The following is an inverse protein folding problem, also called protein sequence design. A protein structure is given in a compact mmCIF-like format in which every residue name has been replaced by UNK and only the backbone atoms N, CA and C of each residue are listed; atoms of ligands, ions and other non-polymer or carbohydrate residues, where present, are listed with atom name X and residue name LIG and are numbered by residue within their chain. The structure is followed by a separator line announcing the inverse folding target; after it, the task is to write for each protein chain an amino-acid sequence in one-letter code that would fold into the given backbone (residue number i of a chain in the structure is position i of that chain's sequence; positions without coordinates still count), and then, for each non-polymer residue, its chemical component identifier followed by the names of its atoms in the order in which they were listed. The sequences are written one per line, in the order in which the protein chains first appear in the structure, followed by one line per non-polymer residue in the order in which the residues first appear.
data_IF_853039205091
#
_entry.id   IF_853039205091
#
_cell.length_a   1.000
_cell.length_b   1.000
_cell.length_c   1.000
_cell.angle_alpha   90.00
_cell.angle_beta   90.00
_cell.angle_gamma   90.00
#
_symmetry.space_group_name_H-M   'P 1'
#
loop_
_entity.id
_entity.type
_entity.pdbx_description
1 polymer ?
#
# COMPACT_ATOMS: atom_id res chain seq x y z
N UNK A 1 -6.11 -8.42 28.79
CA UNK A 1 -5.71 -8.77 27.14
C UNK A 1 -4.80 -6.90 27.00
N UNK A 2 -3.25 -7.18 26.26
CA UNK A 2 -2.77 -5.76 26.20
C UNK A 2 -4.06 -5.35 24.53
N UNK A 3 -3.87 -3.51 24.86
CA UNK A 3 -4.73 -3.15 23.39
C UNK A 3 -3.86 -3.64 22.52
N UNK A 4 -5.14 -3.42 21.56
CA UNK A 4 -4.86 -3.96 19.83
C UNK A 4 -3.78 -2.70 18.94
N UNK A 5 -2.84 -3.35 18.58
CA UNK A 5 -1.76 -2.65 17.38
C UNK A 5 -2.07 -2.98 16.46
N UNK A 6 -2.96 -1.93 15.17
CA UNK A 6 -3.38 -2.21 14.52
C UNK A 6 -2.72 -0.97 13.48
N UNK A 7 -1.97 -1.38 12.25
CA UNK A 7 -1.34 -0.88 10.96
C UNK A 7 -2.02 -1.31 9.75
N UNK A 8 -2.56 -0.02 9.45
CA UNK A 8 -3.80 0.47 7.99
C UNK A 8 -2.10 0.72 7.00
N UNK A 9 -2.52 0.21 5.89
CA UNK A 9 -1.76 0.56 4.85
C UNK A 9 -3.10 1.02 3.66
N UNK A 10 -1.74 2.01 2.85
CA UNK A 10 -2.71 2.74 1.93
C UNK A 10 -1.15 2.91 0.95
N UNK A 11 -1.36 3.59 -0.45
CA UNK A 11 0.16 3.51 -1.04
C UNK A 11 -0.17 5.04 -2.30
N UNK A 12 -1.80 5.89 -2.14
CA UNK A 12 -1.66 7.08 -2.69
C UNK A 12 -2.22 8.00 -1.59
N UNK A 13 -1.83 9.12 -1.63
CA UNK A 13 -2.04 10.38 -1.02
C UNK A 13 -3.56 10.74 -2.10
N UNK A 14 -4.36 11.44 -0.57
CA UNK A 14 -5.58 12.31 -1.56
C UNK A 14 -5.85 10.98 -2.56
N UNK A 15 -6.36 9.48 -2.42
CA UNK A 15 -7.01 8.58 -2.77
C UNK A 15 -8.09 8.08 -2.09
N UNK A 16 -9.28 7.65 -2.51
CA UNK A 16 -10.27 7.03 -2.23
C UNK A 16 -10.25 5.91 -1.30
N UNK A 17 -8.76 5.46 -1.47
CA UNK A 17 -7.70 4.23 -0.84
C UNK A 17 -7.46 4.82 0.47
N UNK A 18 -6.75 5.89 0.63
CA UNK A 18 -6.42 6.94 1.83
C UNK A 18 -7.48 7.28 2.40
N UNK A 19 -8.88 7.97 2.29
CA UNK A 19 -9.63 8.44 2.70
C UNK A 19 -10.35 7.31 2.93
N UNK A 20 -10.50 5.56 2.84
CA UNK A 20 -10.78 4.51 3.35
C UNK A 20 -10.13 4.11 4.54
N UNK A 21 -8.97 4.34 4.59
CA UNK A 21 -7.95 3.66 5.48
C UNK A 21 -8.06 4.89 7.17
N UNK A 22 -8.05 6.14 6.39
CA UNK A 22 -8.60 7.04 7.31
C UNK A 22 -9.86 7.04 8.20
N UNK A 23 -11.05 6.54 7.97
CA UNK A 23 -12.03 6.15 8.07
C UNK A 23 -12.30 4.83 8.66
N UNK A 24 -11.81 4.05 8.25
CA UNK A 24 -11.65 2.83 8.99
C UNK A 24 -10.54 2.68 10.39
N UNK A 25 -9.64 3.87 10.33
CA UNK A 25 -8.98 3.82 11.50
C UNK A 25 -9.43 4.79 12.75
N UNK A 26 -10.20 5.85 12.13
CA UNK A 26 -11.33 6.61 13.21
C UNK A 26 -12.60 5.93 13.46
N UNK A 27 -12.99 5.02 13.27
CA UNK A 27 -14.06 3.97 13.75
C UNK A 27 -13.83 3.05 14.02
N UNK A 28 -12.24 2.68 14.37
CA UNK A 28 -11.57 1.54 15.55
C UNK A 28 -11.14 2.60 16.80
N UNK A 29 -10.92 3.75 16.83
CA UNK A 29 -10.42 5.19 17.65
C UNK A 29 -12.09 5.39 18.44
N UNK A 30 -13.08 5.33 17.99
CA UNK A 30 -13.69 5.68 18.47
C UNK A 30 -14.61 4.24 19.48
N UNK A 31 -14.51 3.16 18.42
CA UNK A 31 -15.18 1.73 19.16
C UNK A 31 -14.16 0.98 20.26
N UNK A 32 -12.68 1.48 20.64
CA UNK A 32 -11.92 1.15 21.42
C UNK A 32 -10.70 2.27 21.44
N UNK A 33 -10.77 3.71 22.25
CA UNK A 33 -10.06 4.61 21.99
C UNK A 33 -8.78 4.05 22.66
N UNK A 34 -8.46 2.90 23.00
CA UNK A 34 -7.08 2.45 23.75
C UNK A 34 -6.53 1.93 22.67
N UNK A 35 -7.14 1.17 22.25
CA UNK A 35 -6.39 1.05 20.33
C UNK A 35 -4.88 1.52 20.26
N UNK A 36 -4.00 1.25 19.89
CA UNK A 36 -2.72 1.62 19.22
C UNK A 36 -3.25 1.44 17.71
N UNK A 37 -3.49 2.90 16.74
CA UNK A 37 -4.01 2.46 15.10
C UNK A 37 -2.52 3.79 14.37
N UNK A 38 -2.24 3.35 13.48
CA UNK A 38 -1.45 3.56 12.83
C UNK A 38 -1.61 3.42 11.36
N UNK A 39 -1.99 4.62 10.23
CA UNK A 39 -2.01 4.79 8.72
C UNK A 39 -0.83 5.41 8.18
N UNK A 40 -0.49 4.29 7.02
CA UNK A 40 0.91 4.45 6.81
C UNK A 40 0.75 4.11 5.15
N UNK A 41 1.08 4.95 4.57
CA UNK A 41 1.99 4.89 2.99
C UNK A 41 2.61 4.33 2.77
N UNK A 42 2.09 2.64 2.65
CA UNK A 42 3.55 1.76 2.52
C UNK A 42 4.39 1.86 1.22
N UNK A 43 4.19 2.73 -0.01
CA UNK A 43 5.09 2.90 -0.95
C UNK A 43 5.42 3.63 -0.96
N UNK A 44 5.51 5.08 -0.15
CA UNK A 44 6.19 6.33 0.35
C UNK A 44 7.02 5.50 1.71
N UNK A 45 7.25 4.70 2.44
CA UNK A 45 7.88 4.19 3.52
C UNK A 45 8.74 3.14 2.40
N UNK A 46 8.25 2.36 1.36
CA UNK A 46 9.16 1.38 0.90
C UNK A 46 10.47 2.28 -0.16
N UNK A 47 9.21 3.07 -0.48
CA UNK A 47 10.43 4.18 -1.98
C UNK A 47 9.96 5.75 -1.96
N UNK A 48 10.28 6.17 -0.89
CA UNK A 48 9.93 7.82 -1.26
C UNK A 48 9.86 8.61 -2.13
N UNK A 49 11.15 8.03 -2.97
CA UNK A 49 11.96 8.56 -4.00
C UNK A 49 10.60 8.34 -5.20
N UNK A 50 10.60 7.15 -5.87
CA UNK A 50 10.02 6.52 -5.89
C UNK A 50 8.71 6.85 -6.39
N UNK A 51 7.77 6.97 -4.99
CA UNK A 51 6.19 7.52 -4.93
C UNK A 51 6.23 9.07 -5.48
N UNK A 52 7.53 9.51 -5.40
CA UNK A 52 6.89 11.09 -5.43
C UNK A 52 7.10 10.91 -7.30
N UNK A 53 7.93 10.60 -7.16
CA UNK A 53 7.78 10.34 -9.26
C UNK A 53 6.97 9.71 -10.23
N UNK A 54 6.38 8.27 -9.41
CA UNK A 54 5.41 7.51 -9.84
C UNK A 54 3.73 8.73 -9.63
N UNK A 55 3.60 9.15 -8.19
CA UNK A 55 2.47 9.73 -7.90
C UNK A 55 2.54 11.24 -9.30
N UNK A 56 3.32 11.80 -9.37
CA UNK A 56 3.71 12.53 -10.43
C UNK A 56 2.81 12.62 -11.81
N UNK A 57 3.40 11.17 -11.98
CA UNK A 57 3.36 10.36 -13.78
C UNK A 57 2.39 10.30 -13.98
N UNK A 58 1.90 8.77 -13.00
CA UNK A 58 0.85 8.30 -12.70
C UNK A 58 -0.62 8.98 -13.02
N UNK A 59 -0.50 10.14 -12.29
CA UNK A 59 -1.79 11.13 -11.55
C UNK A 59 -1.73 11.84 -12.96
N UNK A 60 -1.06 12.37 -13.45
CA UNK A 60 -0.52 13.27 -14.75
C UNK A 60 -1.08 12.28 -15.88
N UNK A 61 -0.97 11.20 -15.82
CA UNK A 61 -1.09 10.32 -16.96
C UNK A 61 -3.06 10.28 -16.83
N UNK A 62 -3.69 9.55 -16.10
CA UNK A 62 -4.63 9.44 -15.96
C UNK A 62 -5.31 10.73 -15.86
N UNK A 63 -5.03 11.77 -15.54
CA UNK A 63 -5.93 13.05 -15.76
C UNK A 63 -5.78 13.81 -17.27
N UNK A 64 -4.90 13.57 -18.08
CA UNK A 64 -4.67 13.91 -19.32
C UNK A 64 -4.55 13.14 -20.55
N UNK A 65 -4.11 11.44 -20.28
CA UNK A 65 -3.68 11.13 -21.53
C UNK A 65 -4.91 9.30 -20.37
N UNK A 66 -5.79 9.32 -19.87
CA UNK A 66 -7.03 7.82 -20.12
C UNK A 66 -6.78 6.90 -20.44
N UNK A 67 -6.69 7.14 -22.00
CA UNK A 67 -6.48 6.29 -23.13
C UNK A 67 -5.20 5.47 -22.82
N UNK A 68 -4.42 5.98 -22.47
CA UNK A 68 -2.63 5.28 -22.65
C UNK A 68 -2.32 4.60 -21.41
N UNK A 69 -3.19 4.92 -20.21
CA UNK A 69 -3.12 4.09 -19.03
C UNK A 69 -3.80 2.90 -19.53
N UNK A 70 -5.15 3.17 -19.71
CA UNK A 70 -6.17 1.88 -20.64
C UNK A 70 -5.48 0.67 -21.39
N UNK A 71 -4.73 1.39 -22.29
CA UNK A 71 -3.89 0.29 -23.02
C UNK A 71 -2.75 0.14 -22.35
N UNK A 72 -2.22 0.43 -21.50
CA UNK A 72 -0.84 -0.49 -20.19
C UNK A 72 -1.34 -1.29 -19.48
N UNK A 73 -2.57 -0.79 -19.13
CA UNK A 73 -3.23 -1.99 -17.74
C UNK A 73 -3.99 -2.67 -18.78
N UNK A 74 -4.32 -2.80 -19.55
CA UNK A 74 -5.35 -4.23 -20.54
C UNK A 74 -4.64 -4.60 -21.52
N UNK A 75 -3.40 -4.28 -21.87
CA UNK A 75 -2.65 -4.78 -22.59
C UNK A 75 -2.09 -6.10 -21.92
N UNK A 76 -1.96 -7.65 -22.23
CA UNK A 76 -1.49 -8.62 -21.72
C UNK A 76 -0.15 -8.51 -22.05
N UNK A 77 0.32 -8.16 -23.08
CA UNK A 77 1.57 -7.83 -23.40
C UNK A 77 2.77 -7.31 -22.19
N UNK A 78 2.10 -6.00 -22.07
CA UNK A 78 2.72 -5.21 -21.35
C UNK A 78 2.53 -5.94 -19.76
N UNK A 79 1.64 -6.52 -19.29
CA UNK A 79 1.21 -7.52 -18.01
C UNK A 79 2.40 -7.83 -17.67
N UNK A 80 2.29 -9.24 -19.25
CA UNK A 80 3.49 -10.09 -18.71
C UNK A 80 5.21 -9.71 -19.06
N UNK A 81 5.40 -8.71 -19.53
CA UNK A 81 6.60 -8.19 -20.16
C UNK A 81 7.20 -7.41 -18.26
N UNK A 82 6.04 -6.91 -17.81
CA UNK A 82 6.37 -6.50 -16.30
C UNK A 82 6.21 -6.90 -15.21
N UNK A 83 5.68 -8.45 -15.07
CA UNK A 83 5.43 -9.42 -13.95
C UNK A 83 6.62 -9.54 -13.27
N UNK A 84 8.13 -9.77 -14.21
CA UNK A 84 9.17 -9.98 -13.58
C UNK A 84 9.90 -8.88 -12.36
N UNK A 85 9.69 -7.62 -12.96
CA UNK A 85 9.72 -6.16 -12.29
C UNK A 85 9.04 -6.03 -11.73
N UNK A 86 7.64 -6.37 -11.28
CA UNK A 86 6.47 -6.22 -10.22
C UNK A 86 6.98 -6.86 -9.12
N UNK A 87 7.45 -8.33 -9.53
CA UNK A 87 7.93 -9.40 -8.37
C UNK A 87 9.53 -8.99 -7.40
N UNK A 88 10.02 -8.44 -8.58
CA UNK A 88 10.95 -7.81 -7.57
C UNK A 88 11.16 -6.85 -6.80
N UNK A 89 10.21 -5.88 -7.51
CA UNK A 89 9.80 -4.22 -6.91
C UNK A 89 9.09 -5.17 -5.64
N UNK A 90 7.90 -6.24 -5.48
CA UNK A 90 7.32 -6.57 -4.07
C UNK A 90 8.35 -7.55 -3.04
N UNK A 91 9.16 -8.03 -3.92
CA UNK A 91 10.16 -8.85 -2.94
C UNK A 91 11.14 -7.72 -2.23
N UNK A 92 11.56 -6.72 -2.67
CA UNK A 92 12.51 -5.25 -2.25
C UNK A 92 11.58 -4.76 -1.18
N UNK A 93 10.54 -4.47 -0.99
CA UNK A 93 9.90 -4.04 -0.96
C UNK A 93 9.17 -4.53 0.57
N UNK A 94 8.56 -5.65 0.60
CA UNK A 94 8.16 -6.25 1.53
C UNK A 94 9.15 -6.80 2.35
N UNK A 95 10.43 -6.91 2.21
CA UNK A 95 11.31 -6.60 3.19
C UNK A 95 11.37 -5.55 4.17
N UNK A 96 11.39 -4.28 3.40
CA UNK A 96 11.29 -2.92 3.83
C UNK A 96 9.72 -3.52 4.93
N UNK A 97 8.94 -3.65 4.32
CA UNK A 97 7.55 -3.81 5.21
C UNK A 97 7.52 -5.11 6.18
N UNK A 98 8.59 -5.66 6.04
CA UNK A 98 8.88 -6.62 7.29
C UNK A 98 9.62 -5.76 8.33
N UNK A 99 10.80 -5.04 8.16
CA UNK A 99 10.97 -3.93 9.60
C UNK A 99 10.08 -3.23 10.14
N UNK A 100 9.26 -2.50 9.64
CA UNK A 100 8.22 -1.99 9.93
C UNK A 100 7.05 -3.15 10.93
N UNK A 101 6.87 -3.95 10.49
CA UNK A 101 5.84 -4.93 11.52
C UNK A 101 6.75 -5.63 12.57
N UNK A 102 7.89 -5.50 12.15
CA UNK A 102 8.51 -6.33 13.29
C UNK A 102 8.94 -5.23 14.47
N UNK A 103 9.58 -3.75 13.96
CA UNK A 103 9.46 -2.59 15.03
C UNK A 103 7.60 -2.65 15.47
N UNK A 104 6.64 -2.44 14.89
CA UNK A 104 5.62 -2.41 15.55
C UNK A 104 4.93 -3.59 15.78
N UNK A 105 4.93 -4.66 15.87
CA UNK A 105 4.64 -5.64 16.29
C UNK A 105 3.40 -5.36 16.25
N UNK A 106 2.27 -5.14 15.25
CA UNK A 106 0.89 -5.90 15.10
C UNK A 106 0.08 -6.84 15.31
N UNK A 107 -0.63 -6.60 15.63
CA UNK A 107 -1.80 -7.53 15.90
C UNK A 107 -2.65 -7.40 14.67
N UNK A 108 -2.63 -6.55 14.43
CA UNK A 108 -3.87 -6.70 12.85
C UNK A 108 -3.23 -5.60 11.66
N UNK A 109 -3.32 -5.99 10.14
CA UNK A 109 -2.69 -5.46 9.34
C UNK A 109 -4.30 -5.04 8.49
N UNK A 110 -4.67 -4.08 8.57
CA UNK A 110 -5.64 -3.58 6.88
C UNK A 110 -4.79 -2.96 6.42
N UNK A 111 -5.33 -2.96 4.59
CA UNK A 111 -4.81 -3.04 3.23
C UNK A 111 -6.10 -2.29 2.34
N UNK A 112 -6.19 -1.39 2.21
CA UNK A 112 -7.29 -0.41 1.53
C UNK A 112 -7.51 -0.69 0.11
N UNK A 113 -6.27 -1.17 -0.14
CA UNK A 113 -5.73 -1.29 -1.69
C UNK A 113 -4.35 -2.48 -2.10
N UNK A 114 -4.96 -3.19 -3.08
CA UNK A 114 -4.09 -4.47 -3.96
C UNK A 114 -2.76 -4.65 -3.57
N UNK A 115 -1.74 -3.25 -3.49
CA UNK A 115 -0.17 -3.63 -3.97
C UNK A 115 0.09 -3.99 -2.09
N UNK A 116 -0.45 -3.14 -1.07
CA UNK A 116 0.16 -3.42 0.12
C UNK A 116 -0.40 -4.83 0.65
N UNK A 117 -1.53 -4.99 0.32
CA UNK A 117 -2.16 -6.62 0.21
C UNK A 117 -1.33 -7.71 -0.23
N UNK A 118 -0.66 -7.44 -1.30
CA UNK A 118 -0.25 -8.16 -2.28
C UNK A 118 1.35 -8.28 -1.28
N UNK A 119 2.08 -7.32 -1.11
CA UNK A 119 3.33 -7.31 -0.51
C UNK A 119 3.13 -7.92 1.07
N UNK A 120 2.55 -8.00 2.03
CA UNK A 120 2.06 -8.27 3.47
C UNK A 120 1.64 -9.73 3.01
N UNK A 121 0.96 -10.34 1.65
CA UNK A 121 0.57 -11.73 1.08
C UNK A 121 2.13 -12.61 1.09
N UNK A 122 2.91 -11.77 0.18
CA UNK A 122 4.31 -12.15 0.20
C UNK A 122 5.35 -12.67 0.83
N UNK A 123 4.90 -11.42 2.62
CA UNK A 123 5.59 -12.00 3.70
C UNK A 123 5.01 -13.35 4.50
N UNK A 124 4.17 -13.82 4.14
CA UNK A 124 3.43 -15.29 4.10
C UNK A 124 4.30 -16.42 3.72
N UNK A 125 4.93 -16.21 2.43
CA UNK A 125 5.82 -16.70 1.90
C UNK A 125 7.11 -17.70 2.55
N UNK A 126 7.43 -16.79 3.73
CA UNK A 126 8.73 -17.25 4.69
C UNK A 126 8.44 -17.25 5.91
#
# INVERSE_FOLDING_TARGET
MDEPRILLFYITPHSGHHKAAVSIQRAIEIVNPRAYTHCIDAFNYTNPVMNRIVHKTYMQLIRKRPEVWEYLYDNPNVVRRTQKLKSLIHKYNSRKLLNLIVEYQPDIIICTQAFPCGMVADLKKY
#
